data_IF_422576898933
#
_entry.id   IF_422576898933
#
_cell.length_a   1.000
_cell.length_b   1.000
_cell.length_c   1.000
_cell.angle_alpha   90.00
_cell.angle_beta   90.00
_cell.angle_gamma   90.00
#
_symmetry.space_group_name_H-M   'P 1'
#
loop_
_entity.id
_entity.type
_entity.pdbx_description
1 polymer ?
#
# COMPACT_ATOMS: atom_id res chain seq x y z
N UNK A 1 44.57 -18.22 1.12
CA UNK A 1 43.59 -17.97 2.40
C UNK A 1 43.47 -17.55 3.78
N UNK A 2 42.68 -16.67 3.84
CA UNK A 2 43.23 -16.01 5.61
C UNK A 2 43.99 -15.19 5.70
N UNK A 3 44.80 -15.03 5.01
CA UNK A 3 46.17 -14.26 5.56
C UNK A 3 46.08 -12.71 5.71
N UNK A 4 46.02 -11.92 6.85
CA UNK A 4 45.68 -10.70 6.60
C UNK A 4 46.72 -9.65 5.93
N UNK A 5 46.44 -8.17 5.53
CA UNK A 5 44.45 -8.24 5.85
C UNK A 5 43.44 -8.86 4.54
N UNK A 6 42.52 -9.03 5.33
CA UNK A 6 41.27 -9.62 4.91
C UNK A 6 40.63 -8.87 4.06
N UNK A 7 40.59 -9.26 3.03
CA UNK A 7 39.91 -8.30 2.00
C UNK A 7 38.57 -8.64 1.65
N UNK A 8 38.39 -8.57 0.18
CA UNK A 8 36.70 -8.99 -0.38
C UNK A 8 36.88 -10.32 -1.05
N UNK A 9 37.77 -11.21 -1.03
CA UNK A 9 37.74 -12.34 -1.02
C UNK A 9 37.29 -12.88 0.10
N UNK A 10 37.57 -13.07 1.15
CA UNK A 10 37.15 -13.01 3.11
C UNK A 10 36.04 -12.73 2.92
N UNK A 11 35.29 -11.57 2.26
CA UNK A 11 34.32 -11.34 2.65
C UNK A 11 33.09 -11.59 1.91
N UNK A 12 33.45 -12.01 0.97
CA UNK A 12 32.75 -13.69 0.17
C UNK A 12 32.45 -14.61 0.22
N UNK A 13 33.51 -15.31 0.69
CA UNK A 13 33.57 -16.51 1.68
C UNK A 13 32.62 -16.23 2.76
N UNK A 14 32.71 -15.42 3.56
CA UNK A 14 31.48 -15.23 4.84
C UNK A 14 30.46 -15.35 4.72
N UNK A 15 29.96 -14.44 3.36
CA UNK A 15 28.26 -14.52 3.10
C UNK A 15 28.02 -15.49 2.51
N UNK A 16 28.90 -16.90 1.91
CA UNK A 16 29.01 -17.68 1.08
C UNK A 16 28.51 -18.78 2.58
N UNK A 17 29.41 -18.58 3.27
CA UNK A 17 29.06 -19.59 4.84
C UNK A 17 27.79 -19.31 5.57
N UNK A 18 27.42 -17.70 5.40
CA UNK A 18 26.25 -17.51 5.97
C UNK A 18 24.85 -17.96 5.56
N UNK A 19 24.98 -17.96 4.15
CA UNK A 19 24.33 -18.23 3.52
C UNK A 19 23.84 -19.73 3.29
N UNK A 20 24.77 -20.69 3.58
CA UNK A 20 24.75 -22.32 3.83
C UNK A 20 24.44 -22.37 4.80
N UNK A 21 24.77 -22.01 6.21
CA UNK A 21 24.41 -22.21 7.50
C UNK A 21 23.04 -21.85 7.81
N UNK A 22 22.37 -20.59 7.04
CA UNK A 22 20.92 -20.42 6.91
C UNK A 22 20.38 -21.53 6.49
N UNK A 23 20.50 -21.55 4.85
CA UNK A 23 20.27 -22.84 4.34
C UNK A 23 19.87 -24.21 5.20
N UNK A 24 21.00 -24.59 6.24
CA UNK A 24 20.53 -25.31 7.15
C UNK A 24 19.79 -25.17 8.31
N UNK A 25 19.79 -24.08 8.47
CA UNK A 25 19.04 -23.54 9.78
C UNK A 25 17.27 -23.63 8.90
N UNK A 26 16.92 -22.85 7.57
CA UNK A 26 16.23 -22.82 7.38
C UNK A 26 14.86 -24.53 7.26
N UNK A 27 16.26 -25.57 6.86
CA UNK A 27 15.64 -26.84 6.48
C UNK A 27 15.30 -27.58 7.95
N UNK A 28 16.52 -27.55 8.58
CA UNK A 28 16.32 -28.14 10.23
C UNK A 28 15.22 -27.76 11.03
N UNK A 29 15.36 -26.27 11.00
CA UNK A 29 14.27 -25.47 12.44
C UNK A 29 13.13 -24.78 11.32
N UNK A 30 13.49 -24.50 10.51
CA UNK A 30 11.93 -23.78 9.90
C UNK A 30 12.46 -22.39 9.66
N UNK A 31 11.17 -21.35 9.32
CA UNK A 31 11.52 -20.37 9.33
C UNK A 31 11.53 -19.91 10.45
N UNK A 32 11.64 -18.15 10.76
CA UNK A 32 11.53 -17.31 12.03
C UNK A 32 10.33 -16.90 12.03
N UNK A 33 9.90 -17.23 13.19
CA UNK A 33 8.30 -17.26 13.78
C UNK A 33 8.66 -15.26 14.56
N UNK A 34 8.08 -14.03 13.80
CA UNK A 34 8.67 -12.76 14.20
C UNK A 34 7.47 -12.58 15.53
N UNK A 35 6.54 -13.52 15.94
CA UNK A 35 5.63 -12.85 16.55
C UNK A 35 6.08 -13.52 18.27
N UNK A 36 7.61 -13.73 18.00
CA UNK A 36 8.26 -13.96 19.38
C UNK A 36 8.47 -12.91 19.37
N UNK A 37 8.52 -12.13 18.66
CA UNK A 37 9.66 -10.54 18.77
C UNK A 37 9.13 -9.81 19.11
N UNK A 38 7.32 -10.04 19.97
CA UNK A 38 6.82 -8.92 20.39
C UNK A 38 7.13 -8.42 22.11
N UNK A 39 6.68 -7.07 21.79
CA UNK A 39 7.23 -6.37 23.27
C UNK A 39 6.60 -7.30 24.58
N UNK A 40 7.70 -7.63 25.44
CA UNK A 40 9.24 -6.37 25.49
C UNK A 40 10.36 -7.04 24.87
N UNK A 41 9.95 -8.34 24.14
CA UNK A 41 11.26 -8.96 23.16
C UNK A 41 12.14 -8.41 23.13
N UNK A 42 11.53 -7.90 21.67
CA UNK A 42 12.09 -7.26 21.06
C UNK A 42 13.08 -5.91 21.17
N UNK A 43 12.53 -5.56 22.32
CA UNK A 43 13.33 -4.21 23.47
C UNK A 43 14.24 -5.15 23.81
N UNK A 44 14.60 -6.34 24.76
CA UNK A 44 15.96 -7.14 25.46
C UNK A 44 16.62 -7.41 24.35
N UNK A 45 16.07 -7.40 22.48
CA UNK A 45 17.02 -7.96 21.84
C UNK A 45 17.91 -6.64 21.15
N UNK A 46 17.03 -5.33 21.12
CA UNK A 46 17.70 -4.53 20.76
C UNK A 46 18.71 -4.04 21.79
N UNK A 47 18.37 -3.81 23.26
CA UNK A 47 19.29 -3.74 23.81
C UNK A 47 20.65 -4.35 24.30
N UNK A 48 20.71 -6.19 24.19
CA UNK A 48 21.52 -7.06 23.59
C UNK A 48 22.18 -6.81 22.65
N UNK A 49 21.80 -6.82 21.16
CA UNK A 49 22.35 -6.56 20.35
C UNK A 49 23.47 -5.15 20.51
N UNK A 50 22.48 -3.92 20.69
CA UNK A 50 23.69 -2.66 20.73
C UNK A 50 24.61 -2.66 21.98
N UNK A 51 24.54 -3.48 23.00
CA UNK A 51 26.11 -4.22 23.92
C UNK A 51 26.39 -4.52 23.19
N UNK A 52 26.31 -5.33 22.51
CA UNK A 52 27.13 -6.73 21.60
C UNK A 52 27.64 -5.92 20.77
N UNK A 53 27.56 -4.77 19.56
CA UNK A 53 27.73 -4.11 18.81
C UNK A 53 29.11 -2.92 19.71
N UNK A 54 28.36 -2.32 20.45
CA UNK A 54 29.54 -1.62 21.97
C UNK A 54 30.91 -2.61 21.77
N UNK A 55 30.81 -3.62 22.84
CA UNK A 55 31.37 -4.68 23.26
C UNK A 55 32.25 -5.00 21.50
N UNK A 56 32.00 -5.30 20.49
CA UNK A 56 32.64 -5.57 18.99
C UNK A 56 33.64 -4.42 18.99
N UNK A 57 33.13 -3.37 19.24
CA UNK A 57 33.74 -1.87 18.69
C UNK A 57 35.27 -1.44 20.08
N UNK A 58 34.65 -2.11 21.20
CA UNK A 58 35.93 -1.61 22.22
C UNK A 58 37.38 -2.37 22.38
N UNK A 59 36.55 -3.80 21.59
CA UNK A 59 37.82 -5.54 21.09
C UNK A 59 38.18 -4.60 19.95
N UNK A 60 37.72 -3.99 19.15
CA UNK A 60 38.29 -4.39 17.62
C UNK A 60 40.32 -4.13 17.58
N UNK A 61 40.10 -3.45 18.40
CA UNK A 61 42.02 -3.49 18.38
C UNK A 61 42.52 -5.26 18.56
N UNK A 62 41.89 -5.76 19.60
CA UNK A 62 42.67 -6.99 20.45
C UNK A 62 42.11 -7.92 19.27
N UNK A 63 40.98 -8.09 18.65
CA UNK A 63 40.45 -9.29 18.24
C UNK A 63 40.28 -8.48 16.39
N UNK A 64 41.21 -8.99 15.48
CA UNK A 64 41.29 -8.82 14.08
C UNK A 64 40.09 -8.82 13.93
N UNK A 65 39.20 -9.92 13.63
CA UNK A 65 37.97 -10.15 12.99
C UNK A 65 36.77 -8.49 13.22
N UNK A 66 36.69 -8.14 14.49
CA UNK A 66 35.98 -6.99 14.87
C UNK A 66 36.75 -5.85 14.09
N UNK A 67 37.82 -6.16 13.83
CA UNK A 67 38.76 -4.71 13.19
C UNK A 67 38.09 -4.43 11.67
N UNK A 68 38.03 -5.74 10.86
CA UNK A 68 37.86 -5.72 9.63
C UNK A 68 36.82 -5.83 9.58
N UNK A 69 35.44 -6.39 10.51
CA UNK A 69 34.20 -6.00 10.57
C UNK A 69 33.75 -4.30 10.31
N UNK A 70 34.59 -3.81 10.83
CA UNK A 70 34.23 -2.20 10.99
C UNK A 70 35.41 -1.33 8.90
N UNK A 71 36.11 -2.16 8.74
CA UNK A 71 36.67 -1.93 7.05
C UNK A 71 35.44 -2.06 6.37
N UNK A 72 35.95 -1.04 5.22
CA UNK A 72 34.84 -0.78 3.91
C UNK A 72 34.79 -2.08 2.90
N UNK A 73 35.90 -3.63 3.06
CA UNK A 73 35.85 -4.36 2.61
C UNK A 73 34.70 -5.81 3.13
N UNK A 74 34.60 -5.35 4.48
CA UNK A 74 33.75 -6.31 5.15
C UNK A 74 31.83 -5.05 4.29
N UNK A 75 31.98 -4.07 5.00
CA UNK A 75 30.44 -3.27 4.51
C UNK A 75 30.68 -3.64 3.02
N UNK A 76 31.12 -3.59 1.93
CA UNK A 76 31.02 -3.92 0.43
C UNK A 76 30.49 -5.26 -0.07
N UNK A 77 30.61 -6.07 0.85
CA UNK A 77 30.87 -7.70 1.13
C UNK A 77 29.60 -7.93 1.40
N UNK A 78 29.22 -7.49 2.27
CA UNK A 78 27.85 -7.45 3.62
C UNK A 78 26.53 -7.08 2.47
N UNK A 79 26.85 -5.74 1.61
CA UNK A 79 26.20 -5.17 1.36
C UNK A 79 25.80 -6.26 -0.33
N UNK A 80 26.83 -6.08 -1.05
CA UNK A 80 26.23 -6.85 -2.01
C UNK A 80 25.57 -8.43 -2.40
N UNK A 81 25.89 -8.72 -0.72
CA UNK A 81 25.42 -10.20 -0.77
C UNK A 81 23.72 -9.91 -0.54
N UNK A 82 23.66 -9.10 0.50
CA UNK A 82 22.23 -8.45 0.52
C UNK A 82 21.53 -8.20 -0.07
N UNK A 83 22.50 -7.55 -1.71
CA UNK A 83 21.58 -7.06 -2.54
C UNK A 83 21.02 -8.01 -3.22
N UNK A 84 22.25 -8.94 -3.59
CA UNK A 84 21.70 -10.10 -4.17
C UNK A 84 20.90 -10.87 -3.76
N UNK A 85 20.50 -11.17 -2.59
CA UNK A 85 19.80 -12.19 -2.02
C UNK A 85 18.38 -11.67 -2.41
N UNK A 86 18.27 -10.04 -2.04
CA UNK A 86 16.86 -8.83 -2.19
C UNK A 86 16.56 -8.79 -3.69
N UNK A 87 17.37 -8.76 -5.25
CA UNK A 87 17.10 -9.48 -6.23
C UNK A 87 16.42 -10.63 -6.20
N UNK A 88 16.45 -11.74 -6.09
CA UNK A 88 16.17 -13.19 -5.45
C UNK A 88 15.09 -12.91 -5.26
N UNK A 89 14.81 -12.22 -3.77
CA UNK A 89 13.48 -12.24 -3.74
C UNK A 89 12.27 -11.29 -4.60
N UNK A 90 12.64 -10.23 -5.39
CA UNK A 90 11.96 -9.65 -5.83
C UNK A 90 11.64 -9.97 -7.14
N UNK A 91 12.23 -10.98 -7.39
CA UNK A 91 12.06 -12.13 -8.45
C UNK A 91 11.02 -13.38 -8.16
N UNK A 92 10.62 -13.99 -7.23
CA UNK A 92 10.33 -15.10 -6.41
C UNK A 92 8.63 -14.50 -6.36
N UNK A 93 7.67 -14.86 -5.98
CA UNK A 93 6.48 -14.14 -5.58
C UNK A 93 6.43 -14.50 -3.99
N UNK A 94 6.20 -13.81 -3.19
CA UNK A 94 6.34 -13.99 -2.04
C UNK A 94 4.77 -14.20 -1.26
N UNK A 95 4.62 -15.15 -0.78
CA UNK A 95 3.72 -15.69 0.13
C UNK A 95 3.52 -14.78 1.64
N UNK A 96 1.68 -14.47 1.86
CA UNK A 96 1.67 -14.26 3.45
C UNK A 96 1.66 -15.58 4.26
N UNK A 97 2.38 -14.86 5.31
CA UNK A 97 1.83 -16.03 6.31
C UNK A 97 0.93 -16.89 6.57
N UNK A 98 0.75 -18.52 6.90
CA UNK A 98 -0.34 -19.38 7.13
C UNK A 98 -0.40 -20.01 5.64
N UNK A 99 0.38 -19.37 4.40
CA UNK A 99 0.49 -20.50 3.33
C UNK A 99 1.58 -21.09 3.52
N UNK A 100 1.37 -22.07 2.71
CA UNK A 100 2.92 -23.45 2.23
C UNK A 100 3.79 -22.20 1.59
N UNK A 101 5.13 -22.41 2.23
CA UNK A 101 6.40 -21.85 1.71
C UNK A 101 7.16 -23.21 1.17
N UNK A 102 8.08 -22.10 0.57
CA UNK A 102 9.00 -23.64 -0.27
C UNK A 102 10.39 -23.70 1.21
N UNK A 103 10.77 -24.99 0.78
CA UNK A 103 11.27 -25.40 1.96
C UNK A 103 12.59 -24.84 2.29
N UNK A 104 13.53 -24.03 1.43
CA UNK A 104 14.35 -23.46 0.87
C UNK A 104 14.34 -22.16 1.32
N UNK A 105 13.18 -21.70 1.65
CA UNK A 105 12.35 -19.89 2.41
C UNK A 105 12.61 -18.97 1.44
N UNK A 106 12.42 -19.22 -0.33
CA UNK A 106 12.61 -18.11 -1.02
C UNK A 106 11.22 -17.55 -1.74
N UNK A 107 9.92 -18.52 -1.17
CA UNK A 107 8.56 -17.33 -0.92
C UNK A 107 8.52 -16.65 0.05
N UNK A 108 8.88 -16.84 1.12
CA UNK A 108 8.89 -16.10 2.41
C UNK A 108 10.26 -15.43 2.63
N UNK A 109 10.98 -14.62 1.79
CA UNK A 109 12.28 -14.77 2.18
C UNK A 109 12.78 -13.63 3.42
N UNK A 110 11.87 -12.28 3.88
CA UNK A 110 12.58 -11.95 5.32
C UNK A 110 11.96 -12.67 6.32
N UNK A 111 11.13 -14.05 6.29
CA UNK A 111 11.61 -14.97 7.84
C UNK A 111 12.46 -15.82 7.64
N UNK A 112 13.04 -15.99 6.20
CA UNK A 112 14.13 -16.80 5.95
C UNK A 112 15.36 -16.84 6.60
N UNK A 113 16.53 -17.89 7.53
CA UNK A 113 17.25 -18.00 7.86
C UNK A 113 18.57 -17.23 6.88
N UNK A 114 18.55 -17.49 5.47
CA UNK A 114 20.22 -17.17 5.02
C UNK A 114 19.55 -15.43 4.36
N UNK A 115 18.54 -14.96 4.30
CA UNK A 115 18.26 -13.51 4.39
C UNK A 115 18.94 -12.93 5.62
N UNK A 116 18.16 -13.62 7.04
CA UNK A 116 18.38 -12.64 7.90
C UNK A 116 19.66 -12.75 8.79
N UNK A 117 20.69 -14.08 8.45
CA UNK A 117 21.95 -13.86 8.89
C UNK A 117 22.63 -13.26 7.91
N UNK A 118 22.57 -12.81 6.75
CA UNK A 118 23.07 -11.79 5.53
C UNK A 118 23.02 -10.39 6.34
N UNK A 119 21.80 -10.09 6.77
CA UNK A 119 20.89 -8.89 7.15
C UNK A 119 21.72 -8.57 7.98
N UNK A 120 21.59 -9.27 9.23
CA UNK A 120 22.03 -9.13 10.81
C UNK A 120 23.44 -8.40 10.48
N UNK A 121 24.37 -9.56 9.68
CA UNK A 121 26.05 -9.24 9.72
C UNK A 121 26.01 -7.59 8.71
N UNK A 122 25.04 -7.28 7.88
CA UNK A 122 25.48 -6.10 7.17
C UNK A 122 24.81 -4.77 8.12
N UNK A 123 23.60 -5.43 9.43
CA UNK A 123 23.21 -4.32 9.67
C UNK A 123 24.54 -4.08 10.70
N UNK A 124 25.03 -5.12 11.70
CA UNK A 124 26.20 -5.01 12.69
C UNK A 124 27.66 -4.61 11.95
N UNK A 125 27.63 -4.35 10.65
CA UNK A 125 29.10 -3.57 9.89
C UNK A 125 28.83 -2.14 10.11
N UNK A 126 27.58 -1.91 9.41
CA UNK A 126 26.96 -0.51 9.42
C UNK A 126 26.88 -0.02 10.92
N UNK A 127 26.62 -0.85 11.90
CA UNK A 127 26.65 -0.19 13.56
C UNK A 127 27.91 -0.17 13.70
N UNK A 128 28.84 -0.79 13.56
CA UNK A 128 30.54 -0.84 13.95
C UNK A 128 31.17 0.33 12.97
N UNK A 129 30.62 0.65 11.53
CA UNK A 129 31.34 1.93 11.16
C UNK A 129 30.56 2.98 11.45
N UNK A 130 29.65 3.24 11.72
CA UNK A 130 28.82 4.62 12.45
C UNK A 130 29.68 4.65 13.45
N UNK A 131 30.12 3.72 14.53
CA UNK A 131 30.81 4.04 15.98
C UNK A 131 32.16 4.24 15.64
N UNK A 132 32.46 3.82 14.31
CA UNK A 132 34.43 3.81 13.94
C UNK A 132 34.21 5.53 13.99
N UNK A 133 33.03 6.08 13.11
CA UNK A 133 33.04 7.18 12.63
C UNK A 133 32.91 7.92 13.56
N UNK A 134 32.09 7.90 14.50
CA UNK A 134 31.34 8.79 15.38
C UNK A 134 32.53 8.97 16.84
N UNK A 135 33.78 8.00 16.96
CA UNK A 135 34.70 7.79 17.85
C UNK A 135 35.97 8.27 17.64
N UNK A 136 36.85 8.96 17.54
CA UNK A 136 36.65 10.24 18.25
C UNK A 136 35.60 11.49 17.18
N UNK A 137 34.61 11.87 17.76
CA UNK A 137 33.96 13.08 16.81
C UNK A 137 34.36 13.95 15.84
N UNK A 138 33.95 13.71 14.76
CA UNK A 138 35.01 15.51 14.28
C UNK A 138 33.17 16.03 13.06
N UNK A 139 33.73 17.30 13.43
CA UNK A 139 32.52 17.82 12.41
C UNK A 139 32.25 17.86 11.24
N UNK A 140 33.59 17.13 10.13
CA UNK A 140 34.02 16.63 9.20
C UNK A 140 33.14 15.47 8.57
N UNK A 141 32.85 15.02 9.65
CA UNK A 141 32.28 13.37 9.08
C UNK A 141 30.68 13.85 9.99
N UNK A 142 30.28 15.10 10.04
CA UNK A 142 28.61 14.97 10.65
C UNK A 142 27.69 14.21 9.26
N UNK A 143 27.85 14.60 8.10
CA UNK A 143 27.19 14.09 7.25
C UNK A 143 27.35 12.50 6.77
N UNK A 144 28.10 12.09 6.90
CA UNK A 144 28.22 10.19 6.72
C UNK A 144 27.77 9.93 8.42
N UNK A 145 27.92 10.36 9.30
CA UNK A 145 27.41 10.24 11.17
C UNK A 145 26.05 9.99 10.15
N UNK A 146 25.50 11.22 9.78
CA UNK A 146 23.44 11.32 9.99
C UNK A 146 23.27 10.26 8.78
N UNK A 147 23.72 10.07 7.64
CA UNK A 147 23.56 9.23 6.97
C UNK A 147 23.54 7.74 7.99
N UNK A 148 24.63 7.18 8.13
CA UNK A 148 24.88 5.97 8.47
C UNK A 148 24.31 5.75 9.97
N UNK A 149 24.15 6.47 10.77
CA UNK A 149 23.30 6.37 12.15
C UNK A 149 21.98 6.35 11.58
N UNK A 150 21.44 6.92 10.84
CA UNK A 150 20.15 7.21 10.15
C UNK A 150 19.40 5.84 10.16
N UNK A 151 20.37 5.36 9.33
CA UNK A 151 20.04 4.14 8.02
C UNK A 151 20.21 3.05 9.16
N UNK A 152 21.25 2.82 10.53
CA UNK A 152 21.18 1.77 11.27
C UNK A 152 19.52 2.11 11.97
N UNK A 153 19.34 3.07 12.65
CA UNK A 153 18.38 3.09 13.45
C UNK A 153 17.12 2.82 12.58
N UNK A 154 16.71 3.10 11.16
CA UNK A 154 15.86 2.85 10.45
C UNK A 154 15.40 1.48 10.16
N UNK A 155 16.68 0.80 9.81
CA UNK A 155 17.02 -0.61 9.54
C UNK A 155 16.01 -1.59 10.79
N UNK A 156 17.02 -1.02 12.09
CA UNK A 156 16.96 -2.07 13.13
C UNK A 156 15.48 -2.19 14.25
N UNK A 157 14.90 -0.74 13.99
CA UNK A 157 13.45 -0.32 14.42
C UNK A 157 12.62 -1.16 13.37
N UNK A 158 12.88 -0.65 12.14
CA UNK A 158 11.57 -1.06 11.26
C UNK A 158 11.46 -3.02 11.20
N UNK A 159 12.54 -3.47 11.80
CA UNK A 159 12.87 -4.79 11.48
C UNK A 159 12.30 -5.57 13.07
N UNK A 160 12.67 -5.04 14.40
CA UNK A 160 12.18 -5.84 15.61
C UNK A 160 11.00 -4.64 15.62
N UNK A 161 10.48 -3.61 15.57
CA UNK A 161 8.58 -2.61 15.49
C UNK A 161 7.90 -4.01 14.89
N UNK A 162 8.41 -4.54 13.73
CA UNK A 162 7.43 -5.12 12.32
C UNK A 162 6.60 -5.84 13.55
N UNK A 163 7.04 -7.30 14.41
CA UNK A 163 5.85 -7.81 15.20
C UNK A 163 5.02 -6.72 15.91
N UNK A 164 5.44 -5.59 16.31
CA UNK A 164 4.66 -4.98 17.13
C UNK A 164 3.67 -4.16 16.23
N UNK A 165 3.97 -3.72 14.93
CA UNK A 165 2.50 -3.14 14.28
C UNK A 165 1.23 -4.48 14.19
N UNK A 166 0.18 -3.61 14.40
CA UNK A 166 -1.02 -3.89 14.27
C UNK A 166 -2.02 -3.77 13.07
N UNK A 167 -2.60 -4.62 12.66
CA UNK A 167 -3.57 -3.81 11.01
C UNK A 167 -4.47 -4.78 11.20
N UNK A 168 -5.45 -4.02 11.63
CA UNK A 168 -6.82 -4.90 12.01
C UNK A 168 -7.90 -3.91 10.74
N UNK A 169 -9.05 -4.87 10.72
CA UNK A 169 -9.68 -4.57 9.43
C UNK A 169 -11.18 -3.99 10.28
N UNK A 170 -12.13 -3.05 10.68
CA UNK A 170 -13.17 -2.85 10.83
C UNK A 170 -14.40 -2.62 10.16
N UNK A 171 -15.57 -3.59 10.13
CA UNK A 171 -16.66 -3.22 9.35
C UNK A 171 -17.77 -2.54 10.16
N UNK A 172 -18.23 -0.80 9.42
CA UNK A 172 -18.78 -0.22 10.10
C UNK A 172 -20.30 -0.06 9.88
N UNK A 173 -21.41 0.15 10.31
CA UNK A 173 -22.71 0.75 9.47
C UNK A 173 -23.18 1.97 10.35
N UNK A 174 -23.74 2.57 9.27
CA UNK A 174 -24.41 3.94 9.23
C UNK A 174 -25.20 3.55 11.15
N UNK A 175 -24.92 4.26 11.59
CA UNK A 175 -25.50 4.70 13.16
C UNK A 175 -25.55 3.34 14.43
N UNK A 176 -24.37 2.80 13.97
CA UNK A 176 -24.26 1.51 14.82
C UNK A 176 -22.49 1.50 15.20
N UNK A 177 -22.33 1.63 16.55
CA UNK A 177 -20.98 1.40 17.00
C UNK A 177 -20.38 0.22 17.16
N UNK A 178 -19.27 0.60 16.59
CA UNK A 178 -18.42 -1.02 16.43
C UNK A 178 -16.66 -0.89 17.14
N UNK A 179 -16.62 -1.73 17.96
CA UNK A 179 -15.46 -1.41 18.83
C UNK A 179 -14.37 -3.34 18.67
N UNK A 180 -15.10 -3.99 17.37
CA UNK A 180 -14.10 -5.02 17.37
C UNK A 180 -13.86 -4.86 15.81
N UNK A 181 -12.53 -5.26 15.80
CA UNK A 181 -11.90 -5.81 14.60
C UNK A 181 -11.24 -7.30 13.92
N UNK A 182 -11.40 -8.00 12.88
CA UNK A 182 -10.64 -8.87 12.37
C UNK A 182 -8.95 -8.63 11.98
N UNK A 183 -8.34 -9.68 12.93
CA UNK A 183 -6.85 -9.31 11.98
C UNK A 183 -6.06 -9.80 10.83
N UNK A 184 -5.50 -10.37 10.07
CA UNK A 184 -5.35 -10.97 9.25
C UNK A 184 -5.36 -12.29 9.06
N UNK A 185 -5.68 -13.28 10.21
CA UNK A 185 -5.63 -14.44 10.16
C UNK A 185 -7.61 -14.30 10.70
N UNK A 186 -8.52 -13.57 10.29
CA UNK A 186 -9.79 -13.96 10.77
C UNK A 186 -9.91 -13.92 12.35
N UNK A 187 -8.85 -13.51 13.35
CA UNK A 187 -9.34 -13.18 14.73
C UNK A 187 -9.90 -12.13 14.87
N UNK A 188 -10.97 -11.81 15.89
CA UNK A 188 -12.10 -11.20 16.09
C UNK A 188 -10.98 -10.57 17.27
N UNK A 189 -10.78 -9.41 17.35
CA UNK A 189 -9.85 -8.16 18.14
C UNK A 189 -10.82 -7.05 19.17
N UNK A 190 -10.90 -6.90 20.33
CA UNK A 190 -12.40 -6.06 20.73
C UNK A 190 -10.91 -4.53 20.98
N UNK A 191 -11.16 -3.31 20.88
CA UNK A 191 -10.36 -1.96 21.05
C UNK A 191 -10.42 -1.48 21.53
N UNK A 192 -9.69 -0.61 22.60
CA UNK A 192 -10.30 0.19 23.29
C UNK A 192 -10.40 1.78 22.72
N UNK A 193 -11.37 1.33 21.59
CA UNK A 193 -11.91 2.50 21.14
C UNK A 193 -13.22 2.13 19.92
N UNK A 194 -14.28 3.19 19.89
CA UNK A 194 -15.37 2.26 19.13
C UNK A 194 -15.56 3.49 17.88
N UNK A 195 -16.30 3.42 16.68
CA UNK A 195 -16.27 3.45 15.94
C UNK A 195 -18.07 3.93 15.35
N UNK A 196 -18.11 4.89 15.23
CA UNK A 196 -19.52 5.24 14.57
C UNK A 196 -19.86 5.82 13.25
N UNK A 197 -20.04 5.26 12.19
CA UNK A 197 -20.51 5.69 10.79
C UNK A 197 -21.48 6.85 11.10
N UNK A 198 -21.46 7.92 10.68
CA UNK A 198 -22.49 9.07 10.88
C UNK A 198 -23.10 9.03 9.08
N UNK A 199 -22.49 9.09 8.13
CA UNK A 199 -22.39 9.12 6.73
C UNK A 199 -21.39 8.45 5.55
N UNK A 200 -21.63 8.35 4.44
CA UNK A 200 -20.96 7.54 3.65
C UNK A 200 -21.06 8.24 2.28
N UNK A 201 -20.34 9.38 1.46
CA UNK A 201 -20.40 9.97 0.71
C UNK A 201 -19.14 8.97 -0.59
N UNK A 202 -19.80 9.12 -2.04
CA UNK A 202 -19.16 8.72 -3.29
C UNK A 202 -19.03 9.98 -3.96
N UNK A 203 -18.07 10.78 -4.71
CA UNK A 203 -18.10 11.15 -5.93
C UNK A 203 -18.17 10.44 -7.02
N UNK A 204 -18.67 10.10 -8.35
CA UNK A 204 -18.51 9.21 -9.09
C UNK A 204 -18.33 10.17 -10.18
N UNK A 205 -17.56 9.44 -11.58
CA UNK A 205 -17.18 9.95 -12.95
C UNK A 205 -18.64 10.24 -13.47
N UNK A 206 -18.78 11.11 -14.18
CA UNK A 206 -19.56 11.23 -15.26
C UNK A 206 -20.19 10.00 -16.28
N UNK A 207 -21.36 9.55 -16.11
CA UNK A 207 -21.82 8.83 -16.47
C UNK A 207 -21.79 8.79 -18.18
N UNK A 208 -20.90 7.55 -18.74
CA UNK A 208 -20.53 7.20 -19.88
C UNK A 208 -21.66 6.24 -20.64
N UNK A 209 -21.38 6.38 -21.99
CA UNK A 209 -22.22 5.48 -23.09
C UNK A 209 -21.22 5.48 -24.04
N UNK A 210 -21.55 3.44 -24.21
CA UNK A 210 -20.66 2.66 -25.02
C UNK A 210 -21.06 1.75 -25.48
N UNK A 211 -20.87 1.32 -26.49
CA UNK A 211 -21.67 0.29 -27.64
C UNK A 211 -20.65 -1.07 -27.00
N UNK A 212 -21.55 -1.96 -27.28
CA UNK A 212 -20.97 -3.30 -26.99
C UNK A 212 -21.73 -4.13 -28.00
N UNK A 213 -21.20 -5.16 -28.38
CA UNK A 213 -21.31 -6.57 -29.18
C UNK A 213 -22.29 -7.18 -28.47
N UNK A 214 -23.42 -8.08 -29.01
CA UNK A 214 -24.73 -8.66 -28.50
C UNK A 214 -24.46 -9.98 -28.10
N UNK A 215 -22.88 -10.36 -28.98
CA UNK A 215 -23.13 -11.50 -28.81
C UNK A 215 -21.83 -12.07 -27.75
N UNK A 216 -21.08 -11.35 -27.69
CA UNK A 216 -19.90 -11.23 -26.87
C UNK A 216 -20.08 -10.86 -25.64
N UNK A 217 -20.99 -9.35 -25.71
CA UNK A 217 -21.21 -8.56 -24.15
C UNK A 217 -19.34 -7.91 -24.35
N UNK A 218 -18.68 -7.61 -25.33
CA UNK A 218 -17.58 -6.69 -25.56
C UNK A 218 -17.85 -5.19 -26.03
N UNK A 219 -17.25 -4.78 -25.37
CA UNK A 219 -17.19 -3.04 -25.85
C UNK A 219 -16.30 -3.04 -27.14
N UNK A 220 -17.01 -1.87 -27.96
CA UNK A 220 -16.86 -1.77 -29.01
C UNK A 220 -16.11 -0.50 -29.66
N UNK A 221 -15.17 -0.21 -29.92
CA UNK A 221 -13.89 -1.42 -30.90
C UNK A 221 -13.29 -1.94 -29.75
N UNK A 222 -13.27 -3.43 -29.75
CA UNK A 222 -12.42 -4.23 -28.56
C UNK A 222 -11.14 -3.67 -28.54
N UNK A 223 -9.89 -3.29 -29.24
CA UNK A 223 -9.12 -2.46 -29.21
C UNK A 223 -9.13 -1.42 -28.22
N UNK A 224 -9.70 -0.66 -28.44
CA UNK A 224 -9.93 0.78 -27.99
C UNK A 224 -10.86 1.46 -27.45
N UNK A 225 -11.86 0.83 -26.68
CA UNK A 225 -13.47 1.29 -26.63
C UNK A 225 -13.52 2.49 -26.26
N UNK A 226 -14.69 3.15 -27.43
CA UNK A 226 -15.44 4.92 -27.78
C UNK A 226 -16.45 4.72 -26.43
N UNK A 227 -16.19 6.19 -26.03
CA UNK A 227 -17.08 5.70 -24.48
C UNK A 227 -17.45 7.88 -25.15
N UNK A 228 -19.13 8.14 -24.73
CA UNK A 228 -19.26 9.41 -24.51
C UNK A 228 -19.74 9.95 -23.21
N UNK A 229 -18.98 10.71 -22.97
CA UNK A 229 -18.92 11.20 -21.39
C UNK A 229 -19.67 11.83 -22.01
N UNK A 230 -20.97 12.12 -20.55
CA UNK A 230 -22.32 12.69 -20.19
C UNK A 230 -21.94 13.41 -19.46
N UNK A 231 -21.09 14.91 -19.54
CA UNK A 231 -20.51 15.79 -19.06
C UNK A 231 -22.05 16.82 -18.86
N UNK A 232 -22.09 17.84 -17.50
CA UNK A 232 -22.93 18.95 -17.93
C UNK A 232 -23.24 19.84 -18.97
N UNK A 233 -24.04 19.67 -19.84
CA UNK A 233 -24.07 20.46 -21.22
C UNK A 233 -24.06 19.50 -22.10
N UNK A 234 -23.29 18.54 -22.39
CA UNK A 234 -23.21 17.80 -23.39
C UNK A 234 -24.86 16.81 -23.80
N UNK A 235 -24.87 17.22 -25.26
CA UNK A 235 -26.46 16.79 -26.07
C UNK A 235 -26.64 16.19 -26.94
N UNK A 236 -25.13 16.06 -27.51
CA UNK A 236 -25.05 15.15 -28.72
C UNK A 236 -23.12 14.51 -28.70
N UNK A 237 -22.93 13.44 -29.46
CA UNK A 237 -21.82 12.87 -29.20
C UNK A 237 -22.01 11.60 -30.43
N UNK A 238 -20.46 11.14 -30.86
CA UNK A 238 -20.43 10.25 -31.78
C UNK A 238 -19.71 8.84 -31.14
N UNK A 239 -20.32 7.58 -31.55
CA UNK A 239 -19.97 6.57 -30.92
C UNK A 239 -19.55 5.47 -32.55
N UNK A 240 -18.41 4.93 -32.72
CA UNK A 240 -18.40 4.86 -34.01
C UNK A 240 -19.34 5.29 -34.98
N UNK A 241 -20.20 4.53 -35.97
CA UNK A 241 -20.55 4.71 -37.08
C UNK A 241 -22.60 5.81 -36.33
N UNK A 242 -22.58 5.61 -35.28
CA UNK A 242 -23.42 6.10 -34.53
C UNK A 242 -23.55 7.60 -34.16
N UNK A 243 -24.51 8.87 -34.40
CA UNK A 243 -24.69 9.62 -33.76
C UNK A 243 -25.93 9.95 -32.77
N UNK A 244 -25.45 9.95 -31.79
CA UNK A 244 -26.22 10.00 -30.33
C UNK A 244 -26.61 11.18 -29.86
N UNK A 245 -28.00 11.86 -30.07
CA UNK A 245 -28.48 12.91 -29.39
C UNK A 245 -29.22 12.48 -28.03
N UNK A 246 -28.71 13.18 -26.76
CA UNK A 246 -29.63 13.59 -25.85
C UNK A 246 -31.01 13.79 -25.80
N UNK A 247 -32.00 13.42 -25.42
CA UNK A 247 -33.33 14.13 -25.52
C UNK A 247 -33.82 14.67 -24.10
N UNK A 248 -34.06 13.78 -23.13
CA UNK A 248 -33.89 13.90 -21.77
C UNK A 248 -32.74 13.32 -20.57
N UNK A 249 -32.39 13.88 -19.56
CA UNK A 249 -31.55 13.32 -18.31
C UNK A 249 -32.22 13.00 -17.42
N UNK A 250 -31.86 12.29 -16.51
CA UNK A 250 -32.90 12.43 -15.27
C UNK A 250 -31.44 11.87 -14.52
N UNK A 251 -31.26 12.48 -13.73
CA UNK A 251 -29.66 12.16 -12.67
C UNK A 251 -30.50 11.12 -11.54
N UNK A 252 -31.39 10.81 -11.07
CA UNK A 252 -32.24 10.45 -10.04
C UNK A 252 -33.30 10.26 -10.45
N UNK A 253 -33.44 8.43 -10.95
CA UNK A 253 -34.28 8.23 -12.06
C UNK A 253 -34.59 6.93 -11.21
N UNK A 254 -36.40 6.58 -11.24
CA UNK A 254 -36.86 4.71 -11.06
C UNK A 254 -36.80 4.65 -12.48
N UNK A 255 -36.96 3.32 -12.24
CA UNK A 255 -37.68 2.19 -13.54
C UNK A 255 -39.28 1.86 -13.81
N UNK A 256 -40.01 2.44 -14.28
CA UNK A 256 -41.62 1.80 -14.21
C UNK A 256 -41.83 0.96 -15.78
N UNK A 257 -41.91 0.05 -15.31
CA UNK A 257 -42.63 -0.86 -16.08
C UNK A 257 -43.84 -0.51 -16.92
N UNK A 258 -44.07 -0.32 -18.23
CA UNK A 258 -45.78 0.04 -18.98
C UNK A 258 -45.63 -1.25 -19.56
N UNK A 259 -47.14 -1.22 -19.88
CA UNK A 259 -47.49 -2.56 -20.77
C UNK A 259 -46.28 -3.06 -21.53
N UNK A 260 -45.74 -2.13 -22.51
CA UNK A 260 -45.20 -2.01 -23.91
C UNK A 260 -43.58 -1.75 -23.85
N UNK A 261 -43.47 -1.28 -22.56
CA UNK A 261 -41.96 -0.23 -22.42
C UNK A 261 -41.31 0.03 -20.72
N UNK A 262 -40.44 -0.02 -20.82
CA UNK A 262 -40.11 0.98 -19.70
C UNK A 262 -39.71 2.42 -19.86
N UNK A 263 -40.09 2.98 -18.85
CA UNK A 263 -39.92 4.60 -18.67
C UNK A 263 -39.03 4.56 -17.28
N UNK A 264 -38.70 6.11 -17.47
CA UNK A 264 -37.96 6.38 -15.90
C UNK A 264 -38.63 7.71 -15.71
N UNK A 265 -38.40 7.47 -14.42
CA UNK A 265 -39.31 8.61 -13.49
C UNK A 265 -38.77 10.00 -12.31
N UNK A 266 -38.49 10.85 -12.55
CA UNK A 266 -37.52 11.21 -11.02
C UNK A 266 -38.21 10.38 -9.94
N UNK A 267 -36.88 10.21 -9.19
CA UNK A 267 -36.90 9.20 -7.50
C UNK A 267 -35.97 9.56 -7.05
N UNK A 268 -35.88 10.75 -5.94
CA UNK A 268 -35.29 11.05 -4.99
C UNK A 268 -35.10 10.03 -3.86
N UNK A 269 -34.66 8.74 -3.84
CA UNK A 269 -34.47 7.81 -2.70
C UNK A 269 -33.37 6.96 -2.89
N UNK A 270 -33.04 6.54 -1.72
CA UNK A 270 -31.90 5.36 -1.76
C UNK A 270 -32.33 4.24 -3.26
N UNK A 271 -31.10 3.88 -3.91
CA UNK A 271 -31.46 3.05 -5.41
C UNK A 271 -31.64 3.55 -6.47
N UNK A 272 -31.42 5.25 -6.41
CA UNK A 272 -32.07 5.43 -7.22
C UNK A 272 -31.14 5.26 -8.54
N UNK A 273 -30.89 5.34 -9.87
CA UNK A 273 -30.03 5.22 -10.67
C UNK A 273 -30.13 6.54 -11.86
N UNK A 274 -29.23 6.74 -12.84
CA UNK A 274 -28.93 7.79 -13.65
C UNK A 274 -29.85 6.90 -15.24
N UNK A 275 -30.48 7.80 -15.88
CA UNK A 275 -31.04 7.70 -16.76
C UNK A 275 -30.92 8.50 -17.77
N UNK A 276 -31.25 7.96 -19.28
CA UNK A 276 -30.85 9.04 -20.11
C UNK A 276 -31.84 8.53 -21.58
N UNK A 277 -32.81 9.33 -22.03
CA UNK A 277 -33.53 9.22 -22.97
C UNK A 277 -32.64 9.72 -23.81
N UNK A 278 -32.59 8.77 -25.34
CA UNK A 278 -32.16 9.34 -26.40
C UNK A 278 -31.83 8.69 -27.85
N UNK A 279 -32.05 9.96 -28.53
CA UNK A 279 -31.65 8.86 -30.41
C UNK A 279 -30.57 8.67 -31.01
N UNK A 280 -30.85 7.40 -31.33
CA UNK A 280 -29.19 7.23 -32.16
C UNK A 280 -29.75 6.80 -33.31
N UNK A 281 -28.69 7.63 -34.21
CA UNK A 281 -28.93 7.66 -36.23
C UNK A 281 -27.87 6.76 -36.55
N UNK A 282 -27.55 6.18 -37.78
CA UNK A 282 -26.47 5.05 -38.16
C UNK A 282 -25.93 6.25 -39.16
N UNK A 283 -25.16 7.00 -39.23
CA UNK A 283 -24.69 7.45 -40.53
C UNK A 283 -24.57 6.97 -42.11
N UNK A 284 -23.69 5.48 -41.58
CA UNK A 284 -24.05 4.94 -43.04
C UNK A 284 -25.57 4.27 -43.28
N UNK A 285 -25.75 3.72 -42.73
CA UNK A 285 -27.31 3.44 -43.20
C UNK A 285 -28.76 3.79 -42.76
N UNK A 286 -28.61 5.25 -42.08
CA UNK A 286 -30.01 5.90 -41.80
C UNK A 286 -30.48 5.69 -41.21
N UNK A 287 -30.45 4.38 -40.19
CA UNK A 287 -31.40 3.97 -39.32
C UNK A 287 -31.24 4.45 -38.22
N UNK A 288 -32.99 4.86 -37.64
CA UNK A 288 -32.67 5.44 -36.11
C UNK A 288 -33.12 4.34 -35.09
N UNK A 289 -32.68 5.05 -34.04
CA UNK A 289 -33.32 4.27 -32.86
C UNK A 289 -33.48 5.48 -31.72
N UNK A 290 -34.62 4.84 -31.03
CA UNK A 290 -34.51 6.07 -29.89
C UNK A 290 -35.11 5.26 -28.43
N UNK A 291 -34.53 5.29 -27.51
CA UNK A 291 -35.29 4.53 -26.34
C UNK A 291 -34.24 5.33 -24.81
N UNK A 292 -34.53 4.93 -23.87
CA UNK A 292 -34.00 4.42 -22.68
C UNK A 292 -32.83 3.95 -22.21
N UNK A 293 -31.68 4.44 -21.90
CA UNK A 293 -30.79 3.92 -21.36
C UNK A 293 -30.63 4.02 -20.06
N UNK A 294 -29.97 3.11 -19.14
CA UNK A 294 -29.62 3.67 -17.38
C UNK A 294 -28.52 2.66 -16.81
N UNK A 295 -27.71 3.11 -16.56
CA UNK A 295 -26.74 2.28 -15.53
C UNK A 295 -27.22 0.83 -14.89
N UNK A 296 -28.50 1.42 -14.26
CA UNK A 296 -28.83 0.73 -13.39
C UNK A 296 -28.32 0.77 -11.68
N UNK A 297 -29.04 -0.10 -10.91
CA UNK A 297 -28.21 0.55 -9.52
C UNK A 297 -28.63 -0.85 -8.81
N UNK A 298 -28.56 -1.22 -7.15
CA UNK A 298 -28.61 -2.00 -6.59
C UNK A 298 -30.44 -2.62 -6.55
N UNK A 299 -31.13 -1.76 -6.89
CA UNK A 299 -32.87 -2.05 -6.95
C UNK A 299 -33.26 -2.16 -8.40
N UNK A 300 -32.62 -1.10 -9.24
CA UNK A 300 -33.49 -1.08 -10.93
C UNK A 300 -31.84 -1.87 -11.95
N UNK A 301 -32.54 -2.40 -12.30
CA UNK A 301 -31.73 -3.45 -13.61
C UNK A 301 -31.27 -2.38 -14.21
N UNK A 302 -29.71 -2.71 -14.94
CA UNK A 302 -29.75 -1.49 -15.96
C UNK A 302 -30.67 -1.87 -16.93
N UNK A 303 -30.52 -0.53 -18.18
CA UNK A 303 -31.41 -0.80 -19.49
C UNK A 303 -30.58 -0.24 -20.58
N UNK A 304 -30.22 -1.03 -21.12
CA UNK A 304 -29.47 -0.97 -22.77
C UNK A 304 -30.60 -0.67 -23.70
N UNK A 305 -29.99 -0.30 -24.80
CA UNK A 305 -30.77 0.45 -26.52
C UNK A 305 -30.46 -0.35 -27.13
N UNK A 306 -31.14 -1.78 -27.71
CA UNK A 306 -30.07 -2.29 -28.76
C UNK A 306 -30.68 -1.37 -30.18
N UNK A 307 -29.46 -1.19 -30.81
CA UNK A 307 -29.20 -0.36 -32.00
C UNK A 307 -29.67 -1.37 -33.28
N UNK A 308 -28.98 -2.35 -33.42
CA UNK A 308 -29.23 -3.41 -34.75
C UNK A 308 -29.18 -4.99 -33.67
N UNK A 309 -28.70 -5.83 -34.74
CA UNK A 309 -28.88 -7.07 -34.37
C UNK A 309 -27.17 -7.41 -33.84
N UNK A 310 -26.45 -6.32 -34.15
CA UNK A 310 -24.80 -6.82 -33.41
C UNK A 310 -24.72 -5.89 -32.05
N UNK A 311 -25.33 -4.93 -32.60
CA UNK A 311 -24.79 -3.84 -31.14
C UNK A 311 -25.87 -3.34 -30.16
N UNK A 312 -25.39 -3.00 -29.09
CA UNK A 312 -26.24 -2.51 -28.61
C UNK A 312 -25.59 -0.80 -27.56
N UNK A 313 -26.36 0.06 -27.71
CA UNK A 313 -25.70 0.59 -26.31
C UNK A 313 -26.33 0.51 -24.96
N UNK A 314 -24.97 0.86 -24.07
CA UNK A 314 -25.17 0.90 -22.64
C UNK A 314 -24.67 1.99 -22.00
N UNK A 315 -25.13 2.46 -20.66
CA UNK A 315 -24.04 3.11 -19.59
C UNK A 315 -24.04 2.26 -18.97
N UNK A 316 -22.72 1.99 -18.54
CA UNK A 316 -21.66 1.26 -17.67
C UNK A 316 -22.51 1.87 -16.15
N UNK A 317 -22.08 1.68 -15.30
CA UNK A 317 -22.17 1.16 -13.71
C UNK A 317 -20.90 2.62 -13.29
N UNK A 318 -21.38 3.48 -12.76
CA UNK A 318 -20.46 4.78 -12.56
C UNK A 318 -19.29 4.46 -11.86
N UNK A 319 -18.00 4.86 -12.37
CA UNK A 319 -16.68 4.28 -11.08
C UNK A 319 -16.42 5.61 -10.19
N UNK A 320 -16.10 5.02 -9.04
CA UNK A 320 -16.19 5.91 -7.96
C UNK A 320 -14.75 6.82 -8.11
N UNK A 321 -15.01 8.16 -8.02
CA UNK A 321 -13.84 8.95 -7.97
C UNK A 321 -12.79 9.32 -6.52
N UNK A 322 -13.83 9.82 -5.77
CA UNK A 322 -13.44 9.42 -4.35
C UNK A 322 -14.82 8.82 -3.24
N UNK A 323 -14.73 8.51 -2.30
CA UNK A 323 -15.35 8.36 -1.42
C UNK A 323 -14.46 8.41 0.22
N UNK A 324 -15.88 8.84 1.08
CA UNK A 324 -15.26 9.18 2.06
C UNK A 324 -16.52 8.60 3.32
N UNK A 325 -15.99 8.40 4.55
CA UNK A 325 -16.98 8.32 6.10
C UNK A 325 -17.09 9.42 6.75
N UNK A 326 -17.94 9.74 7.08
CA UNK A 326 -18.03 11.14 7.99
C UNK A 326 -18.59 9.83 9.39
N UNK A 327 -17.29 9.75 10.52
CA UNK A 327 -17.24 9.00 11.60
C UNK A 327 -17.36 9.39 12.82
N UNK A 328 -17.79 8.80 13.96
CA UNK A 328 -17.66 9.39 15.24
C UNK A 328 -17.25 8.11 16.37
N UNK A 329 -15.55 8.63 16.43
CA UNK A 329 -14.93 8.14 17.35
C UNK A 329 -15.41 7.88 18.84
N UNK A 330 -15.03 7.02 19.15
CA UNK A 330 -15.46 6.97 20.63
C UNK A 330 -13.68 6.45 21.72
N UNK A 331 -12.99 6.92 22.61
CA UNK A 331 -12.23 6.21 23.28
C UNK A 331 -12.42 5.99 24.85
N UNK A 332 -11.65 5.03 24.77
CA UNK A 332 -11.65 4.81 26.48
C UNK A 332 -11.50 5.48 27.55
N UNK A 333 -10.80 6.70 27.22
CA UNK A 333 -10.85 7.85 28.22
C UNK A 333 -12.13 9.09 28.27
N UNK A 334 -12.75 8.76 27.19
CA UNK A 334 -13.45 9.40 27.47
C UNK A 334 -14.28 10.66 26.13
N UNK A 335 -13.47 10.48 25.07
CA UNK A 335 -13.20 11.54 24.24
C UNK A 335 -13.80 11.31 23.25
N UNK A 336 -14.57 12.23 22.36
CA UNK A 336 -15.17 11.73 21.44
C UNK A 336 -14.62 12.66 19.70
N UNK A 337 -14.05 12.37 19.26
CA UNK A 337 -14.08 12.87 17.94
C UNK A 337 -14.70 12.40 16.98
N UNK A 338 -15.09 13.56 15.87
CA UNK A 338 -16.00 13.87 14.82
C UNK A 338 -14.86 13.93 13.18
N UNK A 339 -15.06 13.15 12.87
CA UNK A 339 -13.88 14.06 11.43
C UNK A 339 -14.62 12.86 10.32
N UNK A 340 -14.15 13.16 8.97
CA UNK A 340 -14.31 12.72 8.21
C UNK A 340 -13.22 11.87 7.16
N UNK A 341 -13.21 10.67 7.47
CA UNK A 341 -12.27 10.03 6.98
C UNK A 341 -12.11 9.66 5.02
N UNK A 342 -10.66 10.07 4.18
CA UNK A 342 -11.10 9.80 2.92
C UNK A 342 -9.85 9.02 2.67
N UNK A 343 -10.13 8.45 0.86
CA UNK A 343 -8.81 7.69 0.62
C UNK A 343 -7.60 8.83 0.99
N UNK A 344 -6.50 8.04 1.26
CA UNK A 344 -4.99 9.04 1.68
C UNK A 344 -5.14 10.09 2.88
N UNK A 345 -6.79 10.11 3.60
CA UNK A 345 -6.53 11.45 4.53
C UNK A 345 -7.03 10.58 5.72
N UNK A 346 -6.21 9.82 6.46
CA UNK A 346 -6.56 8.87 7.73
C UNK A 346 -6.78 9.71 8.96
N UNK A 347 -7.42 9.69 9.35
CA UNK A 347 -7.89 9.92 10.91
C UNK A 347 -6.62 9.12 12.13
N UNK A 348 -6.26 10.08 12.84
CA UNK A 348 -5.26 9.57 14.30
C UNK A 348 -5.94 9.89 15.35
N UNK A 349 -5.95 8.66 15.85
CA UNK A 349 -7.24 8.70 17.68
C UNK A 349 -6.44 7.64 18.52
N UNK A 350 -6.06 7.67 19.34
CA UNK A 350 -5.45 7.08 20.43
C UNK A 350 -4.51 5.91 20.43
N UNK A 351 -3.96 6.77 19.17
CA UNK A 351 -2.46 5.82 18.38
C UNK A 351 -2.78 4.88 17.04
N UNK A 352 -3.71 5.16 16.68
CA UNK A 352 -4.31 4.04 16.00
C UNK A 352 -4.26 5.34 14.58
N UNK A 353 -4.07 4.79 13.28
CA UNK A 353 -4.53 5.45 12.01
C UNK A 353 -5.39 4.74 11.28
N UNK A 354 -6.89 5.77 11.33
CA UNK A 354 -7.47 4.83 11.13
C UNK A 354 -8.03 5.12 9.30
N UNK A 355 -7.71 4.39 8.39
CA UNK A 355 -8.00 4.75 6.87
C UNK A 355 -8.89 4.16 5.93
N UNK A 356 -9.75 4.65 5.36
CA UNK A 356 -10.84 4.23 4.81
C UNK A 356 -10.26 2.95 3.99
N UNK A 357 -10.87 1.57 3.77
CA UNK A 357 -10.30 0.94 3.33
C UNK A 357 -11.12 0.33 1.61
N UNK A 358 -12.50 0.36 2.31
CA UNK A 358 -13.79 0.34 1.62
C UNK A 358 -14.75 0.59 1.66
N UNK A 359 -16.07 0.28 0.83
CA UNK A 359 -17.55 0.26 1.25
C UNK A 359 -18.08 -1.15 0.65
N UNK A 360 -19.40 -1.10 0.84
CA UNK A 360 -20.09 -2.54 0.08
C UNK A 360 -20.50 -1.56 -1.39
N UNK A 361 -19.73 -2.40 -2.21
CA UNK A 361 -19.68 -2.21 -3.86
C UNK A 361 -21.10 -2.59 -4.09
N UNK A 362 -21.92 -3.15 -4.19
CA UNK A 362 -22.92 -3.75 -4.16
C UNK A 362 -24.30 -2.93 -4.58
N UNK A 363 -24.16 -2.17 -3.27
CA UNK A 363 -24.41 -0.75 -3.06
C UNK A 363 -23.98 0.66 -4.08
N UNK A 364 -22.87 0.53 -4.18
CA UNK A 364 -22.05 1.68 -4.61
C UNK A 364 -22.43 3.01 -3.43
N UNK A 365 -23.21 4.00 -4.27
CA UNK A 365 -23.09 5.53 -3.57
C UNK A 365 -24.39 5.33 -2.18
N UNK A 366 -24.95 4.11 -2.40
CA UNK A 366 -25.99 3.64 -1.70
C UNK A 366 -25.71 3.34 -0.28
N UNK A 367 -24.41 2.43 -0.30
CA UNK A 367 -23.57 1.75 0.72
C UNK A 367 -24.02 2.43 2.16
N UNK A 368 -24.21 2.13 3.35
CA UNK A 368 -24.79 1.93 4.67
C UNK A 368 -23.69 1.55 5.66
N UNK A 369 -22.21 0.59 4.63
CA UNK A 369 -21.38 0.24 5.32
C UNK A 369 -19.96 0.86 4.49
N UNK A 370 -19.14 1.14 6.02
CA UNK A 370 -17.63 1.55 5.53
C UNK A 370 -16.89 0.62 6.17
N UNK A 371 -15.66 -0.09 5.27
CA UNK A 371 -14.80 -0.80 6.29
C UNK A 371 -13.32 0.17 6.41
N UNK A 372 -12.61 0.25 7.85
CA UNK A 372 -11.61 0.58 7.79
C UNK A 372 -10.44 -0.52 7.76
N UNK A 373 -9.37 0.26 7.54
CA UNK A 373 -8.60 -0.60 8.10
C UNK A 373 -7.59 0.11 9.23
N UNK A 374 -7.41 -0.13 10.47
CA UNK A 374 -6.88 0.45 11.41
C UNK A 374 -5.01 -0.25 11.69
N UNK A 375 -4.74 1.00 12.08
CA UNK A 375 -3.08 0.48 12.06
C UNK A 375 -2.37 1.09 12.84
N UNK A 376 -2.20 0.34 14.05
CA UNK A 376 -1.22 0.65 14.74
C UNK A 376 0.90 0.33 14.76
N UNK A 377 1.70 1.20 15.06
CA UNK A 377 2.60 0.87 14.86
C UNK A 377 3.57 1.78 15.56
N UNK A 378 3.75 1.06 17.05
CA UNK A 378 5.01 1.83 17.48
C UNK A 378 6.04 2.42 17.76
N UNK A 379 6.38 2.10 16.60
CA UNK A 379 8.35 1.81 15.99
C UNK A 379 8.54 2.93 14.88
N UNK A 380 7.40 3.35 14.27
CA UNK A 380 6.88 4.33 13.33
C UNK A 380 7.67 5.56 13.78
N UNK A 381 7.71 6.08 14.73
CA UNK A 381 8.42 7.67 14.96
C UNK A 381 10.06 7.44 15.00
N UNK A 382 10.39 6.29 15.64
CA UNK A 382 11.94 5.82 15.44
C UNK A 382 12.56 5.25 14.39
N UNK A 383 11.65 4.58 13.29
CA UNK A 383 11.78 4.66 11.88
C UNK A 383 12.08 6.13 10.96
N UNK A 384 10.62 6.94 11.11
CA UNK A 384 10.74 8.36 10.94
C UNK A 384 12.44 9.38 11.55
N UNK A 385 12.60 8.91 12.65
CA UNK A 385 13.57 9.93 12.73
C UNK A 385 14.87 9.42 12.40
N UNK A 386 15.24 7.94 12.26
CA UNK A 386 16.20 7.71 10.91
C UNK A 386 15.98 8.31 9.79
N UNK A 387 15.25 7.71 9.01
CA UNK A 387 14.73 8.65 7.73
C UNK A 387 15.20 10.33 7.53
N UNK A 388 15.01 11.06 8.40
CA UNK A 388 15.10 12.22 8.81
C UNK A 388 16.34 12.61 8.82
N UNK A 389 17.25 11.59 9.74
CA UNK A 389 18.64 12.07 9.76
C UNK A 389 19.26 11.63 8.34
N UNK A 390 18.73 10.64 7.58
CA UNK A 390 19.38 10.17 6.24
C UNK A 390 19.39 11.55 4.98
N UNK A 391 17.93 12.11 5.76
CA UNK A 391 17.86 13.39 4.28
C UNK A 391 18.32 14.60 5.19
N UNK A 392 19.07 14.89 6.24
CA UNK A 392 20.00 15.60 6.72
C UNK A 392 21.43 15.41 6.59
N UNK A 393 21.35 14.43 6.59
CA UNK A 393 22.91 14.01 6.08
C UNK A 393 23.31 14.17 4.38
N UNK A 394 22.18 14.21 3.54
CA UNK A 394 22.36 13.88 2.22
C UNK A 394 22.55 15.69 2.16
N UNK A 395 21.30 16.39 2.59
CA UNK A 395 21.27 17.76 2.57
C UNK A 395 23.22 18.39 2.75
N UNK A 396 23.56 18.13 3.45
CA UNK A 396 24.64 18.09 4.42
C UNK A 396 26.26 17.83 3.15
N UNK A 397 25.74 16.47 2.60
CA UNK A 397 27.04 16.01 1.73
C UNK A 397 26.65 17.17 0.32
N UNK A 398 25.71 17.53 0.01
CA UNK A 398 25.20 18.38 -0.81
C UNK A 398 25.77 19.76 -0.81
N UNK A 399 25.67 20.21 0.38
CA UNK A 399 26.27 21.79 0.29
C UNK A 399 28.10 21.64 0.84
N UNK A 400 28.11 20.65 1.33
CA UNK A 400 29.82 20.44 1.78
C UNK A 400 30.48 19.94 0.26
N UNK A 401 29.66 19.47 -1.13
CA UNK A 401 30.20 19.08 -1.98
C UNK A 401 30.32 20.74 -2.78
N UNK A 402 29.42 21.07 -2.62
CA UNK A 402 29.44 22.68 -3.15
C UNK A 402 30.99 23.38 -2.93
N UNK A 403 30.56 23.37 -1.81
CA UNK A 403 31.76 23.98 -1.13
C UNK A 403 33.27 24.34 -1.06
N UNK A 404 33.28 22.69 -1.42
CA UNK A 404 34.80 22.32 -2.02
C UNK A 404 34.77 22.69 -3.60
N UNK A 405 33.65 22.80 -4.45
CA UNK A 405 33.93 23.07 -5.69
C UNK A 405 34.36 24.40 -6.25
N UNK A 406 33.74 25.25 -5.43
CA UNK A 406 33.95 26.38 -4.64
C UNK A 406 35.45 27.05 -4.60
N UNK A 407 35.94 25.91 -3.72
CA UNK A 407 37.26 26.01 -3.25
C UNK A 407 38.39 25.96 -4.05
N UNK A 408 38.43 24.79 -4.85
CA UNK A 408 38.65 24.24 -6.29
C UNK A 408 38.84 25.19 -7.46
N UNK A 409 37.89 26.20 -7.65
CA UNK A 409 37.94 26.75 -8.44
C UNK A 409 38.74 28.53 -8.68
N UNK A 410 38.59 28.80 -7.29
CA UNK A 410 39.63 29.78 -6.50
C UNK A 410 40.99 29.19 -6.49
#
# INVERSE_FOLDING_TARGET
MWIRPWGFKEGCLIGAGLLVTGWLLQITIGEIDWSLFVYPVNIIVLVLYLAGIVAMHCLRKRVYFFGWMSHYTSAVSSLLWVAGITVVMGLIRQVPSGHPADVLGFSRMLSAWPFVLLYIWMVTVLGLTTLRAGFPFRWKKLAFLLNHAGLFIALITATLGNADMQRLKMTTRIDNAEWRAMDEHGKLIELPLAIELKDFTIDEYPPKLMLIDNETGRTLPEKVPEHLLLEEGVTDGQLADWLVTIRQTIPWAASVATEDTVKFTEFHSMGATYAVYLQAINQKTKAAKEGWVSCGSFIFPYKALRLDSLTSLIMPEREPQRFASTVKVYTEDGKQVEDTIAVNHPLNVAGWNIYQLSYDDTKGRWSDISVFELVRDPWLPAVYTGIIMMVLGAICLFVNAQKRKEEDAE
#
